data_IF_419505046292
#
_entry.id   IF_419505046292
#
_cell.length_a   1.000
_cell.length_b   1.000
_cell.length_c   1.000
_cell.angle_alpha   90.00
_cell.angle_beta   90.00
_cell.angle_gamma   90.00
#
_symmetry.space_group_name_H-M   'P 1'
#
loop_
_entity.id
_entity.type
_entity.pdbx_description
1 polymer ?
#
# COMPACT_ATOMS: atom_id res chain seq x y z
N UNK A 1 -1.02 37.93 12.13
CA UNK A 1 -1.56 36.54 11.45
C UNK A 1 -2.11 36.17 12.62
N UNK A 2 -3.34 35.58 12.62
CA UNK A 2 -3.85 34.44 13.44
C UNK A 2 -3.27 32.85 13.58
N UNK A 3 -2.83 32.72 14.69
CA UNK A 3 -2.15 31.76 14.82
C UNK A 3 -2.74 30.40 14.90
N UNK A 4 -2.29 29.86 13.49
CA UNK A 4 -3.19 28.26 13.44
C UNK A 4 -3.57 26.86 14.43
N UNK A 5 -4.72 26.54 14.63
CA UNK A 5 -4.53 25.46 15.47
C UNK A 5 -4.06 24.18 13.97
N UNK A 6 -2.52 23.60 15.06
CA UNK A 6 -1.92 22.82 14.39
C UNK A 6 -1.06 22.04 15.40
N UNK A 7 -0.65 21.02 14.81
CA UNK A 7 0.70 19.83 15.76
C UNK A 7 1.39 21.01 15.15
N UNK A 8 2.61 20.40 16.24
CA UNK A 8 3.92 21.40 16.12
C UNK A 8 5.31 20.56 15.96
N UNK A 9 4.75 19.65 17.03
CA UNK A 9 5.51 18.41 17.23
C UNK A 9 5.09 17.15 17.34
N UNK A 10 5.99 15.87 17.29
CA UNK A 10 5.69 14.60 18.21
C UNK A 10 6.55 13.81 17.69
N UNK A 11 6.30 13.26 18.75
CA UNK A 11 7.92 12.38 18.85
C UNK A 11 6.79 11.11 19.34
N UNK A 12 7.07 9.97 18.71
CA UNK A 12 6.90 8.23 18.85
C UNK A 12 8.08 7.54 19.65
N UNK A 13 7.73 7.21 20.14
CA UNK A 13 8.56 5.83 21.04
C UNK A 13 8.15 4.01 20.92
N UNK A 14 8.94 3.40 21.03
CA UNK A 14 8.27 1.79 21.75
C UNK A 14 7.20 2.56 22.50
N UNK A 15 7.76 3.00 24.16
CA UNK A 15 6.86 3.34 24.92
C UNK A 15 5.55 4.23 25.07
N UNK A 16 6.33 5.41 24.34
CA UNK A 16 4.60 6.63 24.48
C UNK A 16 4.83 6.79 23.32
N UNK A 17 3.54 7.74 22.90
CA UNK A 17 3.81 8.95 21.89
C UNK A 17 3.38 10.43 22.72
N UNK A 18 3.93 10.76 22.11
CA UNK A 18 3.72 12.37 22.46
C UNK A 18 3.60 13.28 22.08
N UNK A 19 2.78 14.61 21.69
CA UNK A 19 2.12 15.36 20.78
C UNK A 19 2.40 16.77 21.28
N UNK A 20 2.82 17.90 20.67
CA UNK A 20 2.35 19.38 21.19
C UNK A 20 1.26 19.75 20.01
N UNK A 21 0.59 21.13 20.29
CA UNK A 21 -0.14 21.20 19.63
C UNK A 21 0.47 23.24 19.62
N UNK A 22 -0.02 23.83 19.16
CA UNK A 22 -0.07 25.64 18.52
C UNK A 22 -1.24 25.82 20.07
N UNK A 23 -0.71 26.58 21.11
CA UNK A 23 -1.41 27.24 22.30
C UNK A 23 -2.33 28.38 21.34
N UNK A 24 -3.33 28.49 20.94
CA UNK A 24 -4.27 29.52 20.39
C UNK A 24 -5.73 29.85 21.79
N UNK A 25 -4.91 29.70 22.66
CA UNK A 25 -6.11 30.46 24.03
C UNK A 25 -7.33 28.74 23.92
N UNK A 26 -8.13 28.74 25.22
CA UNK A 26 -9.01 28.14 25.38
C UNK A 26 -8.53 26.96 26.09
N UNK A 27 -9.29 25.78 26.23
CA UNK A 27 -9.03 24.64 26.88
C UNK A 27 -9.35 23.54 25.58
N UNK A 28 -8.16 22.36 26.18
CA UNK A 28 -8.18 21.25 25.20
C UNK A 28 -8.86 20.11 25.51
N UNK A 29 -9.42 19.35 24.82
CA UNK A 29 -9.84 17.73 24.93
C UNK A 29 -8.53 17.03 24.17
N UNK A 30 -8.22 15.55 24.58
CA UNK A 30 -7.95 14.40 23.98
C UNK A 30 -8.47 13.29 24.08
N UNK A 31 -8.82 12.75 22.72
CA UNK A 31 -9.35 11.82 23.09
C UNK A 31 -8.56 10.46 21.89
N UNK A 32 -8.26 9.53 22.36
CA UNK A 32 -8.12 7.72 22.11
C UNK A 32 -9.15 7.07 21.49
N UNK A 33 -9.33 6.98 20.25
CA UNK A 33 -10.37 5.59 19.78
C UNK A 33 -11.60 6.57 20.56
N UNK A 34 -12.22 7.75 20.30
CA UNK A 34 -13.19 8.59 20.68
C UNK A 34 -13.31 8.76 22.30
N UNK A 35 -12.41 7.38 23.14
CA UNK A 35 -12.40 7.60 24.71
C UNK A 35 -11.67 9.13 25.27
N UNK A 36 -12.29 9.83 25.73
CA UNK A 36 -11.15 11.15 26.28
C UNK A 36 -10.34 10.73 27.14
N UNK A 37 -9.09 11.04 27.15
CA UNK A 37 -8.02 10.79 27.87
C UNK A 37 -7.71 11.97 28.47
N UNK A 38 -7.18 13.22 28.07
CA UNK A 38 -6.90 14.25 28.29
C UNK A 38 -7.80 15.03 28.39
N UNK A 39 -7.80 16.49 29.42
CA UNK A 39 -9.21 17.31 29.18
C UNK A 39 -7.94 18.62 30.23
N UNK A 40 -7.19 20.07 29.78
CA UNK A 40 -7.17 20.82 30.06
C UNK A 40 -6.24 21.96 29.20
N UNK A 41 -5.44 22.78 29.79
CA UNK A 41 -4.81 24.13 29.15
C UNK A 41 -3.78 23.69 28.70
N UNK A 42 -2.76 22.65 28.95
CA UNK A 42 -1.20 23.13 28.53
C UNK A 42 -1.59 22.42 26.86
N UNK A 43 -1.19 23.03 26.30
CA UNK A 43 -1.14 22.57 24.61
C UNK A 43 -0.30 21.33 24.23
N UNK A 44 -0.29 20.56 25.16
CA UNK A 44 0.27 19.09 25.10
C UNK A 44 0.04 17.65 25.47
N UNK A 45 0.25 16.76 24.93
CA UNK A 45 0.15 15.24 25.59
C UNK A 45 0.81 14.01 25.34
N UNK A 46 0.93 13.32 26.01
CA UNK A 46 1.47 11.87 26.48
C UNK A 46 0.69 10.35 26.55
N UNK A 47 0.95 9.78 26.24
CA UNK A 47 -0.16 8.63 26.10
C UNK A 47 1.08 7.16 26.42
N UNK A 48 1.19 6.65 27.63
CA UNK A 48 1.92 5.69 27.40
C UNK A 48 1.58 4.35 27.47
N UNK A 49 -0.04 3.64 27.38
CA UNK A 49 -0.81 2.75 26.86
C UNK A 49 -1.13 2.29 25.51
N UNK A 50 0.10 2.04 25.14
CA UNK A 50 0.10 1.86 23.49
C UNK A 50 -0.65 0.45 22.69
N UNK A 51 -1.59 0.31 22.44
CA UNK A 51 -2.66 -1.24 21.94
C UNK A 51 -1.40 -1.16 20.02
N UNK A 52 -0.18 -1.63 20.13
CA UNK A 52 0.55 -1.65 19.08
C UNK A 52 -0.77 -3.11 17.94
N UNK A 53 -1.63 -3.26 18.30
CA UNK A 53 -2.06 -4.20 17.08
C UNK A 53 -2.81 -3.54 15.92
N UNK A 54 -3.03 -2.27 16.14
CA UNK A 54 -3.79 -1.39 15.23
C UNK A 54 -2.82 0.13 14.99
N UNK A 55 -3.24 1.02 14.33
CA UNK A 55 -3.21 2.28 13.91
C UNK A 55 -4.15 2.76 14.97
N UNK A 56 -2.90 4.00 15.75
CA UNK A 56 -3.52 4.63 16.58
C UNK A 56 -4.61 5.98 16.21
N UNK A 57 -5.35 6.47 16.87
CA UNK A 57 -5.75 7.27 16.18
C UNK A 57 -6.62 8.30 18.21
N UNK A 58 -5.84 10.04 17.44
CA UNK A 58 -6.13 10.99 18.29
C UNK A 58 -7.14 11.68 17.58
N UNK A 59 -7.76 12.35 18.79
CA UNK A 59 -8.70 13.14 18.40
C UNK A 59 -8.24 14.90 19.23
N UNK A 60 -7.78 15.86 18.71
CA UNK A 60 -7.21 17.10 20.10
C UNK A 60 -8.78 17.83 19.14
N UNK A 61 -9.19 18.59 20.90
CA UNK A 61 -10.42 19.67 20.54
C UNK A 61 -10.15 20.71 21.15
N UNK A 62 -9.94 21.81 20.78
CA UNK A 62 -10.24 23.47 21.13
C UNK A 62 -11.46 23.36 21.81
N UNK A 63 -11.47 23.73 23.03
CA UNK A 63 -13.16 24.46 23.49
C UNK A 63 -13.06 26.17 23.80
N UNK A 64 -13.52 26.77 23.59
CA UNK A 64 -14.02 28.30 24.00
C UNK A 64 -15.39 28.28 24.03
N UNK A 65 -15.63 28.91 25.49
CA UNK A 65 -17.22 29.77 25.66
C UNK A 65 -17.69 28.02 25.60
N UNK A 66 -17.22 26.98 25.82
CA UNK A 66 -18.37 25.69 26.03
C UNK A 66 -18.77 25.04 24.70
N UNK A 67 -17.71 25.62 23.48
CA UNK A 67 -18.24 25.11 22.35
C UNK A 67 -16.76 25.00 21.64
N UNK A 68 -16.89 23.64 21.12
CA UNK A 68 -15.69 22.89 20.13
C UNK A 68 -15.72 24.14 18.84
N UNK A 69 -14.32 24.78 18.97
CA UNK A 69 -14.14 25.45 17.83
C UNK A 69 -13.01 24.93 16.66
N UNK A 70 -11.99 23.94 17.36
CA UNK A 70 -11.25 23.39 16.59
C UNK A 70 -11.36 21.76 16.46
N UNK A 71 -10.91 20.95 15.79
CA UNK A 71 -10.85 19.61 16.13
C UNK A 71 -9.05 19.18 15.08
N UNK A 72 -8.92 18.65 15.68
CA UNK A 72 -7.33 17.81 14.60
C UNK A 72 -7.27 16.40 15.01
N UNK A 73 -7.38 15.67 13.65
CA UNK A 73 -6.92 14.21 13.98
C UNK A 73 -6.00 13.65 13.96
N UNK A 74 -5.13 12.68 14.27
CA UNK A 74 -3.94 12.50 14.22
C UNK A 74 -4.37 11.04 13.90
N UNK A 75 -3.92 10.37 12.96
CA UNK A 75 -3.61 8.86 12.92
C UNK A 75 -1.94 8.18 12.57
N UNK A 76 -1.76 7.48 13.22
CA UNK A 76 -0.03 6.89 13.23
C UNK A 76 -0.29 5.19 13.24
N UNK A 77 0.75 4.86 12.76
CA UNK A 77 0.90 3.36 12.39
C UNK A 77 1.85 3.08 13.85
N UNK A 78 1.48 1.72 14.56
CA UNK A 78 1.94 1.42 15.46
C UNK A 78 3.59 1.30 15.20
N UNK A 79 4.71 1.65 16.28
CA UNK A 79 6.17 1.86 16.22
C UNK A 79 6.21 0.58 17.30
N UNK A 80 7.11 -0.78 16.14
CA UNK A 80 6.78 -1.74 16.98
C UNK A 80 8.68 -2.73 17.19
N UNK A 81 9.39 -3.43 17.54
CA UNK A 81 10.73 -3.77 17.11
C UNK A 81 11.19 -4.18 15.94
N UNK A 82 12.33 -4.13 15.24
CA UNK A 82 12.55 -4.65 14.34
C UNK A 82 13.21 -5.92 13.92
N UNK A 83 12.76 -6.59 13.21
CA UNK A 83 13.29 -7.81 13.01
C UNK A 83 14.27 -8.10 11.41
N UNK A 84 15.32 -8.65 11.32
CA UNK A 84 16.07 -9.04 10.42
C UNK A 84 15.40 -9.14 9.21
N UNK A 85 14.54 -9.62 8.56
CA UNK A 85 13.99 -10.09 8.11
C UNK A 85 12.46 -9.58 7.19
N UNK A 86 12.36 -8.38 8.00
CA UNK A 86 10.78 -7.68 7.67
C UNK A 86 10.58 -6.90 6.29
N UNK A 87 9.30 -7.04 5.55
CA UNK A 87 9.69 -5.83 4.55
C UNK A 87 9.68 -4.61 4.84
N UNK A 88 10.78 -3.74 3.97
CA UNK A 88 10.63 -2.28 4.94
C UNK A 88 9.71 -1.25 4.80
N UNK A 89 8.68 -1.60 4.28
CA UNK A 89 6.98 -0.66 4.49
C UNK A 89 5.96 -1.29 5.42
N UNK A 90 6.24 -2.88 5.63
CA UNK A 90 5.44 -3.39 6.36
C UNK A 90 5.21 -2.77 7.78
N UNK A 91 6.29 -1.78 8.15
CA UNK A 91 6.71 -1.62 9.93
C UNK A 91 6.91 -0.10 9.66
N UNK A 92 7.18 0.73 8.20
CA UNK A 92 6.88 1.65 7.93
C UNK A 92 5.88 2.54 9.22
N UNK A 93 6.62 3.77 10.08
CA UNK A 93 5.44 4.09 10.67
C UNK A 93 5.13 5.35 9.97
N UNK A 94 4.04 5.44 9.72
CA UNK A 94 3.25 6.68 8.47
C UNK A 94 2.03 7.31 9.97
N UNK A 95 2.32 8.44 9.86
CA UNK A 95 1.66 9.63 10.34
C UNK A 95 0.95 10.46 9.54
N UNK A 96 -0.37 10.44 9.69
CA UNK A 96 -1.16 11.99 9.13
C UNK A 96 -1.77 12.71 10.27
N UNK A 97 -1.72 13.60 9.76
CA UNK A 97 -2.28 14.99 10.55
C UNK A 97 -3.98 15.60 9.99
N UNK A 98 -5.24 15.34 10.01
CA UNK A 98 -5.73 16.51 9.17
C UNK A 98 -6.48 17.20 10.44
N UNK A 99 -6.11 18.77 9.76
CA UNK A 99 -6.13 19.77 10.92
C UNK A 99 -7.00 21.06 9.64
N UNK A 100 -7.73 21.92 10.95
CA UNK A 100 -8.87 22.85 9.50
C UNK A 100 -8.12 23.53 8.11
N UNK A 101 -6.91 23.40 9.06
CA UNK A 101 -5.61 24.80 7.55
C UNK A 101 -5.52 23.41 6.77
N UNK A 102 -4.93 21.82 6.58
CA UNK A 102 -3.95 21.52 6.34
C UNK A 102 -3.80 19.81 6.65
N UNK A 103 -3.54 19.34 5.44
CA UNK A 103 -3.47 17.79 6.17
C UNK A 103 -1.69 17.35 5.74
N UNK A 104 -1.31 17.18 7.01
CA UNK A 104 0.16 16.69 6.91
C UNK A 104 0.72 15.33 6.76
N UNK A 105 1.59 14.91 6.23
CA UNK A 105 2.13 13.43 6.38
C UNK A 105 3.20 13.56 6.77
N UNK A 106 3.89 12.34 7.35
CA UNK A 106 5.18 12.13 8.32
C UNK A 106 4.90 10.80 8.07
N UNK A 107 6.74 10.29 7.70
CA UNK A 107 6.65 8.94 7.88
C UNK A 107 8.24 8.12 8.28
N UNK A 108 8.53 7.69 8.56
CA UNK A 108 9.76 7.06 9.08
C UNK A 108 11.09 7.48 7.56
N UNK A 109 12.58 7.67 7.75
CA UNK A 109 13.52 7.52 7.21
C UNK A 109 13.20 5.92 6.60
N UNK A 110 13.29 5.62 5.39
CA UNK A 110 13.45 4.30 4.58
C UNK A 110 15.24 4.81 4.32
N UNK A 111 15.66 3.50 4.70
CA UNK A 111 17.25 3.58 4.43
C UNK A 111 18.08 3.47 3.35
N UNK A 112 18.62 4.60 3.28
CA UNK A 112 19.63 5.30 1.44
C UNK A 112 18.61 5.59 0.69
N UNK A 113 17.70 5.74 1.71
CA UNK A 113 16.88 6.64 0.01
C UNK A 113 16.69 8.36 0.47
N UNK A 114 16.93 9.23 -0.57
CA UNK A 114 17.49 10.77 -0.19
C UNK A 114 16.28 11.38 -0.38
N UNK A 115 15.41 11.08 -1.31
CA UNK A 115 14.55 11.94 -2.02
C UNK A 115 12.63 10.74 -1.78
N UNK A 116 11.93 12.00 -2.15
CA UNK A 116 10.42 11.16 -2.16
C UNK A 116 9.56 12.07 -3.32
N UNK A 117 9.20 11.50 -4.18
CA UNK A 117 8.28 11.94 -5.17
C UNK A 117 7.21 11.87 -4.44
N UNK A 118 6.05 13.12 -4.67
CA UNK A 118 4.43 13.34 -3.75
C UNK A 118 3.99 13.16 -5.06
N UNK A 119 2.50 12.58 -4.92
CA UNK A 119 1.51 12.96 -5.89
C UNK A 119 0.31 12.81 -4.94
N UNK A 120 -0.87 13.89 -5.50
CA UNK A 120 -2.14 14.08 -5.35
C UNK A 120 -2.64 13.60 -5.88
N UNK A 121 -3.76 12.35 -5.68
CA UNK A 121 -4.74 11.98 -6.61
C UNK A 121 -4.24 11.36 -7.83
N UNK A 122 -2.86 10.86 -7.70
CA UNK A 122 -2.44 10.53 -8.95
C UNK A 122 -1.43 11.52 -9.91
N UNK A 123 -1.83 12.57 -9.28
CA UNK A 123 -1.12 14.01 -10.33
C UNK A 123 0.40 14.29 -9.53
N UNK A 124 1.29 14.27 -9.82
CA UNK A 124 2.56 14.69 -9.68
C UNK A 124 2.49 16.52 -9.07
N UNK A 125 2.98 16.11 -7.37
CA UNK A 125 3.08 17.55 -6.54
C UNK A 125 4.78 18.01 -6.71
N UNK A 126 5.46 17.39 -6.14
CA UNK A 126 7.31 17.71 -6.28
C UNK A 126 7.87 16.72 -5.44
N UNK A 127 8.89 16.67 -5.88
CA UNK A 127 9.99 15.89 -5.42
C UNK A 127 10.48 16.25 -4.09
N UNK A 128 10.69 15.90 -2.54
CA UNK A 128 11.11 16.65 -1.45
C UNK A 128 12.11 15.53 -0.93
N UNK A 129 13.21 16.50 -0.08
CA UNK A 129 14.41 15.46 0.89
C UNK A 129 14.12 15.68 2.33
N UNK A 130 12.90 15.58 2.36
CA UNK A 130 11.94 15.89 3.53
C UNK A 130 11.13 14.75 3.95
N UNK A 131 11.46 14.05 5.15
CA UNK A 131 10.37 13.11 5.30
C UNK A 131 9.01 13.53 5.94
N UNK A 132 8.32 14.41 5.69
CA UNK A 132 7.29 14.74 6.01
C UNK A 132 6.52 16.19 4.50
N UNK A 133 5.42 15.95 4.63
CA UNK A 133 4.72 16.63 3.42
C UNK A 133 3.52 17.29 4.10
N UNK A 134 3.20 18.55 3.61
CA UNK A 134 2.24 19.49 3.97
C UNK A 134 1.00 20.12 3.04
N UNK A 135 -0.01 19.55 3.21
CA UNK A 135 -1.06 20.11 1.83
C UNK A 135 -1.83 21.23 2.47
N UNK A 136 -1.74 22.30 2.09
CA UNK A 136 -3.27 23.01 2.41
C UNK A 136 -3.97 23.63 1.34
N UNK A 137 -3.65 22.72 0.15
CA UNK A 137 -4.50 22.98 -1.20
C UNK A 137 -6.02 22.29 -1.25
N UNK A 138 -5.94 21.11 -0.21
CA UNK A 138 -7.27 20.29 -0.55
C UNK A 138 -8.54 21.03 0.01
N UNK A 139 -9.30 20.41 -0.73
CA UNK A 139 -10.68 20.52 -0.25
C UNK A 139 -11.04 19.70 0.82
N UNK A 140 -11.94 20.16 2.02
CA UNK A 140 -12.74 19.36 2.89
C UNK A 140 -13.53 18.97 2.62
N UNK A 141 -14.13 18.70 1.18
CA UNK A 141 -15.51 17.98 1.16
C UNK A 141 -15.06 16.42 0.25
N UNK A 142 -13.96 16.50 -0.20
CA UNK A 142 -13.42 15.24 -0.92
C UNK A 142 -12.58 14.15 -0.33
N UNK A 143 -12.56 13.02 -0.78
CA UNK A 143 -11.35 12.38 0.12
C UNK A 143 -10.10 12.50 -0.84
N UNK A 144 -9.03 12.54 -0.15
CA UNK A 144 -7.60 12.78 -1.22
C UNK A 144 -7.01 11.32 -0.66
N UNK A 145 -6.12 10.92 -1.56
CA UNK A 145 -5.14 9.86 -2.00
C UNK A 145 -4.06 10.68 -1.96
N UNK A 146 -3.01 10.55 -1.47
CA UNK A 146 -1.39 10.73 -1.26
C UNK A 146 -0.73 9.72 -1.75
N UNK A 147 0.49 9.76 -2.71
CA UNK A 147 1.40 8.52 -3.00
C UNK A 147 2.66 8.93 -2.72
N UNK A 148 3.23 8.07 -2.07
CA UNK A 148 4.71 8.85 -1.98
C UNK A 148 5.80 7.58 -2.48
N UNK A 149 6.42 8.29 -3.24
CA UNK A 149 7.02 7.17 -4.48
C UNK A 149 8.78 7.53 -3.82
N UNK A 150 9.61 6.31 -3.37
CA UNK A 150 11.27 6.27 -3.37
C UNK A 150 11.54 5.18 -4.14
N UNK A 151 12.59 5.32 -4.84
CA UNK A 151 13.83 4.66 -5.38
C UNK A 151 14.63 4.35 -4.63
N UNK A 152 15.67 3.17 -4.69
CA UNK A 152 16.80 2.73 -3.85
C UNK A 152 18.11 2.08 -4.97
N UNK A 153 19.17 2.44 -5.30
CA UNK A 153 19.90 1.64 -5.92
C UNK A 153 20.08 0.23 -5.01
N UNK A 154 20.04 -0.96 -6.13
CA UNK A 154 20.22 -2.20 -5.20
C UNK A 154 21.62 -2.72 -4.52
N UNK A 155 22.79 -1.47 -5.11
CA UNK A 155 24.12 -2.10 -4.93
C UNK A 155 24.36 -1.33 -3.18
N UNK A 156 23.32 -1.32 -2.91
CA UNK A 156 23.39 -0.44 -1.15
C UNK A 156 22.40 -1.55 -0.49
N UNK A 157 21.62 -2.50 -1.34
CA UNK A 157 20.78 -3.06 -0.47
C UNK A 157 21.09 -4.76 0.12
N UNK A 158 22.14 -4.33 1.58
CA UNK A 158 22.66 -5.11 2.71
C UNK A 158 21.50 -5.98 2.96
N UNK A 159 20.26 -6.27 2.77
CA UNK A 159 19.56 -7.47 3.32
C UNK A 159 19.26 -8.73 2.96
N UNK A 160 19.64 -10.05 3.90
CA UNK A 160 19.56 -11.14 3.38
C UNK A 160 18.78 -11.62 2.58
N UNK A 161 19.17 -11.99 1.13
CA UNK A 161 18.78 -12.72 0.23
C UNK A 161 19.61 -13.10 -1.06
N UNK A 162 20.75 -12.86 -0.72
CA UNK A 162 22.39 -13.08 -1.34
C UNK A 162 22.67 -14.65 -1.98
N UNK A 163 21.50 -15.72 -1.25
CA UNK A 163 22.15 -17.08 -2.00
C UNK A 163 21.13 -17.14 -3.60
N UNK A 164 19.74 -16.64 -3.76
CA UNK A 164 18.99 -17.05 -4.51
C UNK A 164 19.03 -16.11 -6.23
N UNK A 165 19.46 -14.66 -5.23
CA UNK A 165 19.98 -13.57 -6.78
C UNK A 165 20.95 -13.66 -6.75
N UNK A 166 21.83 -14.20 -6.07
CA UNK A 166 23.32 -14.96 -6.82
C UNK A 166 23.90 -15.18 -7.72
N UNK A 167 22.72 -16.83 -7.93
CA UNK A 167 22.40 -17.70 -8.63
C UNK A 167 21.31 -17.22 -9.73
N UNK A 168 20.51 -16.40 -9.60
CA UNK A 168 19.97 -15.85 -10.70
C UNK A 168 20.57 -14.73 -11.20
N UNK A 169 21.21 -14.23 -10.71
CA UNK A 169 21.89 -12.84 -11.36
C UNK A 169 23.03 -13.52 -12.49
N UNK A 170 23.60 -14.45 -12.11
CA UNK A 170 24.40 -15.21 -13.03
C UNK A 170 23.73 -16.04 -14.30
N UNK A 171 22.69 -16.50 -14.03
CA UNK A 171 21.60 -16.59 -15.15
C UNK A 171 21.19 -15.85 -16.07
N UNK A 172 20.68 -14.79 -15.04
CA UNK A 172 20.27 -13.13 -15.62
C UNK A 172 21.26 -12.81 -16.73
N UNK A 173 22.72 -12.61 -16.47
CA UNK A 173 23.70 -12.17 -16.85
C UNK A 173 24.07 -13.21 -18.34
N UNK A 174 23.97 -14.26 -18.50
CA UNK A 174 24.19 -15.47 -19.27
C UNK A 174 22.90 -15.21 -20.43
N UNK A 175 21.51 -14.48 -19.94
CA UNK A 175 20.55 -15.02 -20.64
C UNK A 175 20.41 -13.67 -21.62
N UNK A 176 20.92 -12.37 -20.89
CA UNK A 176 20.68 -11.15 -21.61
C UNK A 176 21.75 -10.47 -22.33
N UNK A 177 21.88 -9.73 -23.15
CA UNK A 177 23.08 -9.20 -24.16
C UNK A 177 23.14 -7.85 -23.36
N UNK A 178 24.75 -7.89 -22.77
CA UNK A 178 25.20 -6.55 -21.86
C UNK A 178 24.73 -4.96 -22.86
N UNK A 179 23.48 -4.38 -22.43
CA UNK A 179 22.70 -3.55 -22.89
C UNK A 179 24.07 -2.02 -22.42
N UNK A 180 24.52 -1.22 -23.04
CA UNK A 180 25.32 -0.38 -22.27
C UNK A 180 24.39 0.65 -21.74
N UNK A 181 23.00 0.78 -21.90
CA UNK A 181 22.00 1.84 -21.55
C UNK A 181 21.14 1.28 -20.33
N UNK A 182 21.58 -0.16 -19.90
CA UNK A 182 20.61 -0.38 -18.76
C UNK A 182 20.71 0.18 -17.40
N UNK A 183 19.33 0.73 -17.27
CA UNK A 183 19.57 1.92 -15.92
C UNK A 183 19.95 0.88 -14.47
N UNK A 184 20.59 1.37 -13.82
CA UNK A 184 20.93 0.76 -12.33
C UNK A 184 20.34 0.26 -12.08
N UNK A 185 19.61 -1.07 -11.09
CA UNK A 185 19.02 -1.55 -10.69
C UNK A 185 18.27 -1.07 -9.40
N UNK A 186 17.11 -0.98 -10.06
CA UNK A 186 16.17 -0.03 -8.07
C UNK A 186 15.29 -0.80 -7.85
N UNK A 187 15.08 -0.60 -6.10
CA UNK A 187 14.36 -0.80 -5.52
C UNK A 187 13.28 0.45 -5.45
N UNK A 188 11.68 -0.11 -5.75
CA UNK A 188 10.52 1.11 -5.71
C UNK A 188 10.10 1.12 -4.45
N UNK A 189 9.95 1.96 -3.82
CA UNK A 189 9.12 2.08 -2.63
C UNK A 189 7.97 2.66 -2.52
N UNK A 190 6.83 2.73 -2.32
CA UNK A 190 5.27 3.18 -2.71
C UNK A 190 4.53 3.35 -1.75
N UNK A 191 4.13 4.14 -1.16
CA UNK A 191 3.01 4.08 -0.03
C UNK A 191 1.75 5.53 -0.50
N UNK A 192 0.82 4.94 -0.04
CA UNK A 192 -0.21 5.56 -0.39
C UNK A 192 -1.24 5.69 0.83
N UNK A 193 -1.59 6.99 1.69
CA UNK A 193 -2.36 7.43 2.37
C UNK A 193 -3.90 7.95 2.11
N UNK A 194 -5.08 7.07 1.95
CA UNK A 194 -6.15 7.91 1.19
C UNK A 194 -6.94 8.19 2.92
N UNK A 195 -7.15 10.03 2.99
CA UNK A 195 -7.60 10.65 3.92
C UNK A 195 -9.30 10.73 3.58
N UNK A 196 -9.94 10.14 4.06
CA UNK A 196 -11.55 10.65 4.46
C UNK A 196 -11.95 11.66 4.25
N UNK A 197 -13.06 12.24 4.15
CA UNK A 197 -13.03 13.90 3.57
C UNK A 197 -13.08 14.36 5.31
N UNK A 198 -12.00 15.60 4.77
CA UNK A 198 -11.72 16.78 5.64
C UNK A 198 -13.02 16.98 6.68
N UNK A 199 -13.75 17.63 6.56
CA UNK A 199 -15.19 17.67 7.17
C UNK A 199 -15.72 16.44 7.83
N UNK A 200 -15.69 15.32 7.51
CA UNK A 200 -16.06 14.33 8.32
C UNK A 200 -14.82 14.48 9.18
N UNK A 201 -14.32 14.27 9.20
CA UNK A 201 -12.76 13.46 10.61
C UNK A 201 -12.87 14.87 11.62
N UNK A 202 -13.21 16.06 10.85
CA UNK A 202 -12.70 17.45 11.62
C UNK A 202 -13.96 17.39 12.58
N UNK A 203 -15.23 16.93 12.71
CA UNK A 203 -16.45 16.52 13.63
C UNK A 203 -16.20 16.40 14.89
N UNK A 204 -16.58 17.01 15.85
CA UNK A 204 -16.05 17.00 17.60
C UNK A 204 -16.88 15.77 17.48
N UNK A 205 -15.62 15.16 18.62
CA UNK A 205 -15.85 13.64 18.89
C UNK A 205 -17.84 13.68 19.56
N UNK A 206 -18.02 14.19 20.16
CA UNK A 206 -19.65 14.59 20.53
C UNK A 206 -20.78 14.26 19.57
N UNK A 207 -20.27 14.90 18.15
CA UNK A 207 -21.23 15.06 17.39
C UNK A 207 -21.31 14.08 15.85
N UNK A 208 -20.25 13.33 16.82
CA UNK A 208 -20.13 12.00 15.50
C UNK A 208 -21.34 10.86 15.46
N UNK A 209 -22.23 11.14 14.49
CA UNK A 209 -22.69 9.79 14.39
C UNK A 209 -21.63 8.55 14.45
N UNK A 210 -22.52 7.11 14.69
CA UNK A 210 -22.05 6.03 14.31
C UNK A 210 -21.90 6.04 12.53
N UNK A 211 -20.59 5.62 12.53
CA UNK A 211 -20.36 5.56 11.02
C UNK A 211 -20.98 4.27 10.63
N UNK A 212 -21.01 4.30 9.55
CA UNK A 212 -21.74 2.89 8.61
C UNK A 212 -20.50 2.34 8.64
N UNK A 213 -20.50 1.36 9.54
CA UNK A 213 -19.71 0.36 9.59
C UNK A 213 -19.46 -0.74 8.37
N UNK A 214 -18.44 -0.85 7.81
CA UNK A 214 -18.58 -1.62 6.37
C UNK A 214 -19.40 -2.98 6.78
N UNK A 215 -19.77 -3.74 5.78
CA UNK A 215 -20.48 -4.70 6.03
C UNK A 215 -19.84 -5.60 5.13
N UNK A 216 -19.59 -5.04 4.10
CA UNK A 216 -19.30 -6.16 2.18
C UNK A 216 -18.09 -5.40 1.92
N UNK A 217 -17.32 -6.35 1.16
CA UNK A 217 -16.00 -5.88 0.67
C UNK A 217 -15.55 -6.85 -0.63
N UNK A 218 -14.68 -6.37 -1.46
CA UNK A 218 -14.08 -6.84 -2.40
C UNK A 218 -12.63 -6.21 -2.39
N UNK A 219 -12.09 -7.43 -2.58
CA UNK A 219 -10.19 -7.13 -2.93
C UNK A 219 -10.34 -8.08 -4.51
N UNK A 220 -9.55 -7.42 -5.55
CA UNK A 220 -8.90 -7.67 -7.01
C UNK A 220 -7.39 -7.68 -6.87
N UNK A 221 -6.71 -8.22 -6.94
CA UNK A 221 -4.87 -8.73 -7.47
C UNK A 221 -5.24 -9.53 -8.98
N UNK A 222 -4.81 -8.36 -9.99
CA UNK A 222 -5.02 -8.83 -10.93
C UNK A 222 -3.52 -8.77 -11.72
N UNK A 223 -2.50 -9.70 -12.50
CA UNK A 223 -1.86 -9.77 -13.05
C UNK A 223 -1.84 -9.62 -14.27
N UNK A 224 -1.25 -8.82 -15.65
CA UNK A 224 -1.53 -9.08 -16.85
C UNK A 224 -0.19 -8.18 -18.00
N UNK A 225 -0.42 -8.88 -19.20
CA UNK A 225 0.41 -8.48 -19.86
C UNK A 225 0.07 -7.35 -21.19
N UNK A 226 0.45 -6.25 -21.39
CA UNK A 226 -0.15 -5.42 -21.84
C UNK A 226 -0.48 -5.53 -23.12
N UNK A 227 0.59 -6.07 -23.97
CA UNK A 227 0.91 -6.03 -25.56
C UNK A 227 -0.16 -7.33 -25.76
N UNK A 228 -0.30 -7.22 -27.04
CA UNK A 228 -0.64 -8.41 -27.81
C UNK A 228 -0.35 -9.35 -28.15
N UNK A 229 1.31 -9.14 -28.95
CA UNK A 229 2.36 -10.43 -28.72
C UNK A 229 3.75 -9.68 -28.16
N UNK A 230 4.27 -10.35 -27.12
CA UNK A 230 5.73 -10.56 -27.00
C UNK A 230 6.88 -11.50 -27.04
N UNK A 231 8.02 -11.10 -27.61
CA UNK A 231 8.79 -11.88 -27.90
C UNK A 231 9.36 -12.50 -26.59
N UNK A 232 9.73 -13.58 -26.51
CA UNK A 232 10.42 -14.63 -25.29
C UNK A 232 11.61 -14.21 -25.10
N UNK A 233 12.14 -13.74 -24.21
CA UNK A 233 13.20 -13.20 -23.69
C UNK A 233 14.36 -14.51 -23.96
N UNK A 234 13.85 -15.73 -23.47
CA UNK A 234 14.70 -16.32 -23.72
C UNK A 234 15.22 -17.09 -24.89
N UNK A 235 15.97 -16.75 -25.64
CA UNK A 235 16.49 -16.79 -27.34
C UNK A 235 16.28 -18.57 -27.49
N UNK A 236 16.52 -19.45 -26.73
CA UNK A 236 17.08 -20.97 -26.32
C UNK A 236 15.45 -21.70 -26.57
N UNK A 237 14.73 -20.97 -26.07
CA UNK A 237 13.17 -21.52 -26.05
C UNK A 237 12.84 -22.00 -27.39
N UNK A 238 11.90 -22.75 -27.32
CA UNK A 238 11.20 -23.27 -28.34
C UNK A 238 9.88 -22.68 -29.24
N UNK A 239 9.65 -21.79 -28.31
CA UNK A 239 8.62 -20.96 -28.13
C UNK A 239 8.96 -19.32 -28.45
N UNK A 240 9.41 -18.74 -29.41
CA UNK A 240 9.93 -17.68 -29.54
C UNK A 240 9.33 -16.12 -29.53
N UNK A 241 7.78 -16.31 -29.34
CA UNK A 241 6.86 -15.59 -29.08
C UNK A 241 5.80 -16.34 -28.20
N UNK A 242 5.04 -15.19 -26.95
CA UNK A 242 3.74 -15.41 -26.79
C UNK A 242 2.51 -14.51 -26.80
N UNK A 243 1.32 -14.75 -26.70
CA UNK A 243 0.08 -13.90 -26.85
C UNK A 243 0.33 -13.01 -25.08
N UNK A 244 0.54 -11.51 -24.94
CA UNK A 244 -0.46 -11.22 -24.02
C UNK A 244 -1.85 -10.70 -23.40
N UNK A 245 -1.81 -9.77 -23.35
CA UNK A 245 -3.71 -9.63 -22.96
C UNK A 245 -4.31 -8.69 -23.68
N UNK A 246 -3.50 -7.56 -24.41
CA UNK A 246 -3.67 -6.54 -25.37
C UNK A 246 -4.89 -5.78 -24.20
N UNK A 247 -4.50 -5.46 -23.82
CA UNK A 247 -5.12 -3.88 -22.62
C UNK A 247 -4.72 -3.47 -21.62
N UNK A 248 -5.27 -2.69 -21.39
CA UNK A 248 -4.53 -1.19 -20.04
C UNK A 248 -5.28 -1.84 -18.76
N UNK A 249 -4.78 -1.04 -17.61
CA UNK A 249 -5.15 -1.13 -16.17
C UNK A 249 -6.77 -0.97 -16.20
N UNK A 250 -7.46 -2.20 -15.88
CA UNK A 250 -9.03 -2.26 -15.49
C UNK A 250 -9.36 -3.04 -14.97
N UNK A 251 -9.97 -2.69 -13.63
CA UNK A 251 -10.47 -4.06 -12.51
C UNK A 251 -11.36 -4.89 -13.15
N UNK A 252 -12.37 -4.70 -14.26
CA UNK A 252 -13.16 -5.64 -15.32
C UNK A 252 -12.25 -5.98 -16.37
N UNK A 253 -11.10 -6.19 -16.35
CA UNK A 253 -10.14 -6.51 -16.88
C UNK A 253 -10.86 -7.85 -17.62
N UNK A 254 -11.04 -8.85 -18.72
CA UNK A 254 -11.45 -10.32 -18.83
C UNK A 254 -9.82 -11.14 -19.50
N UNK A 255 -9.31 -10.40 -19.80
CA UNK A 255 -8.06 -11.10 -19.76
C UNK A 255 -6.58 -11.03 -19.05
N UNK A 256 -6.20 -11.73 -18.53
CA UNK A 256 -4.66 -11.61 -17.29
C UNK A 256 -3.88 -13.05 -17.86
N UNK A 257 -3.24 -12.69 -16.42
CA UNK A 257 -1.87 -13.98 -16.58
C UNK A 257 -2.48 -14.67 -15.02
N UNK A 258 -2.68 -13.77 -13.66
CA UNK A 258 -3.35 -14.54 -13.01
C UNK A 258 -3.96 -13.57 -12.37
N UNK A 259 -5.23 -14.25 -11.09
CA UNK A 259 -5.72 -12.93 -10.61
C UNK A 259 -6.62 -14.03 -9.21
N UNK A 260 -6.84 -13.21 -8.64
CA UNK A 260 -7.25 -13.33 -6.51
C UNK A 260 -7.96 -12.33 -6.95
N UNK A 261 -9.38 -13.18 -5.99
CA UNK A 261 -10.80 -12.47 -5.96
C UNK A 261 -11.39 -12.59 -4.98
N UNK A 262 -10.87 -12.06 -3.27
CA UNK A 262 -11.36 -11.97 -2.14
C UNK A 262 -12.95 -11.09 -1.80
N UNK A 263 -13.25 -12.09 -1.56
CA UNK A 263 -15.23 -11.25 -1.12
C UNK A 263 -15.25 -11.24 0.39
N UNK A 264 -15.45 -10.53 1.16
CA UNK A 264 -15.49 -10.68 2.24
C UNK A 264 -16.93 -9.98 3.17
N UNK A 265 -17.47 -10.70 4.42
CA UNK A 265 -18.71 -10.01 5.13
C UNK A 265 -18.50 -10.05 6.14
N UNK A 266 -18.72 -8.90 7.00
CA UNK A 266 -19.08 -8.65 8.36
C UNK A 266 -20.31 -9.03 8.97
N UNK A 267 -20.30 -9.55 10.01
CA UNK A 267 -22.24 -10.32 10.04
C UNK A 267 -21.85 -10.60 11.83
N UNK A 268 -22.27 -9.16 12.48
CA UNK A 268 -22.32 -9.51 14.05
C UNK A 268 -21.22 -9.03 14.05
N UNK A 269 -21.11 -10.09 14.97
CA UNK A 269 -18.86 -10.31 15.79
C UNK A 269 -17.98 -11.21 14.73
N UNK A 270 -18.57 -11.51 13.50
CA UNK A 270 -17.92 -13.07 12.55
C UNK A 270 -17.99 -11.79 11.75
N UNK A 271 -16.76 -12.30 10.81
CA UNK A 271 -15.77 -12.20 9.46
C UNK A 271 -16.20 -13.19 8.47
N UNK A 272 -16.51 -13.23 7.42
CA UNK A 272 -16.79 -14.39 6.43
C UNK A 272 -15.63 -14.06 5.28
N UNK A 273 -15.24 -14.91 4.36
CA UNK A 273 -14.34 -14.83 3.40
C UNK A 273 -14.33 -15.76 2.30
N UNK A 274 -14.56 -15.33 0.91
CA UNK A 274 -14.71 -16.00 0.22
C UNK A 274 -13.72 -15.43 -1.01
N UNK A 275 -13.17 -16.74 -1.33
CA UNK A 275 -11.77 -16.36 -2.06
C UNK A 275 -12.02 -17.02 -3.66
N UNK A 276 -11.62 -16.52 -4.86
CA UNK A 276 -11.09 -17.39 -6.13
C UNK A 276 -9.92 -16.88 -6.77
N UNK A 277 -9.20 -17.97 -6.98
CA UNK A 277 -8.29 -18.28 -7.90
C UNK A 277 -8.51 -18.11 -9.28
N UNK A 278 -7.17 -17.54 -10.48
CA UNK A 278 -7.67 -17.72 -11.70
C UNK A 278 -6.44 -17.90 -12.47
N UNK A 279 -5.92 -18.51 -13.33
CA UNK A 279 -4.77 -18.49 -14.37
C UNK A 279 -5.16 -18.62 -15.69
N UNK A 280 -4.56 -17.10 -16.13
CA UNK A 280 -4.94 -17.09 -17.76
C UNK A 280 -4.56 -17.94 -18.70
N UNK A 281 -4.57 -18.24 -20.25
CA UNK A 281 -4.01 -19.51 -20.82
C UNK A 281 -2.70 -18.53 -21.56
N UNK A 282 -1.99 -19.27 -21.19
CA UNK A 282 -0.48 -19.04 -22.04
C UNK A 282 -0.37 -19.48 -23.47
N UNK A 283 -0.26 -18.83 -24.21
CA UNK A 283 0.06 -18.92 -25.39
C UNK A 283 1.28 -19.00 -26.23
N UNK A 284 1.64 -19.85 -26.62
CA UNK A 284 3.09 -19.62 -27.75
C UNK A 284 2.78 -19.64 -29.50
N UNK A 285 3.84 -18.50 -29.88
CA UNK A 285 3.43 -19.03 -31.26
C UNK A 285 5.04 -19.40 -31.77
N UNK A 286 5.03 -19.17 -32.88
CA UNK A 286 6.49 -19.50 -33.51
C UNK A 286 6.75 -18.25 -34.01
N UNK A 287 8.10 -18.47 -34.87
CA UNK A 287 8.89 -17.15 -35.38
C UNK A 287 7.66 -16.24 -36.32
N UNK A 288 6.74 -17.10 -37.29
CA UNK A 288 6.18 -16.59 -37.75
C UNK A 288 4.45 -15.52 -37.62
N UNK A 289 4.78 -15.87 -36.22
CA UNK A 289 3.70 -15.27 -34.93
C UNK A 289 2.14 -16.34 -35.02
N UNK A 290 2.63 -17.22 -35.18
CA UNK A 290 1.14 -18.57 -35.27
C UNK A 290 0.85 -19.12 -34.58
N UNK A 291 -0.01 -19.54 -34.02
CA UNK A 291 -0.48 -20.51 -33.39
C UNK A 291 0.39 -21.50 -33.17
N UNK A 292 1.15 -22.13 -31.88
CA UNK A 292 2.13 -23.06 -31.49
C UNK A 292 1.60 -24.01 -30.35
N UNK A 293 0.92 -23.47 -29.19
CA UNK A 293 0.55 -24.27 -28.24
C UNK A 293 0.07 -23.49 -27.38
N UNK A 294 -0.43 -23.97 -26.41
CA UNK A 294 -1.56 -23.68 -25.48
C UNK A 294 -1.50 -24.39 -24.30
N UNK A 295 -0.82 -23.62 -22.85
CA UNK A 295 -1.55 -24.50 -21.76
C UNK A 295 -1.86 -22.97 -19.94
N UNK A 296 -2.16 -23.77 -19.44
CA UNK A 296 -2.48 -22.87 -18.38
C UNK A 296 -1.70 -23.42 -17.40
N UNK A 297 -1.29 -22.25 -16.42
CA UNK A 297 -0.63 -22.93 -15.22
C UNK A 297 -1.27 -22.89 -14.06
N UNK A 298 -0.54 -23.86 -12.88
CA UNK A 298 -1.72 -24.46 -11.97
C UNK A 298 -1.68 -23.41 -11.03
N UNK A 299 -3.01 -22.94 -10.32
CA UNK A 299 -3.58 -22.00 -9.38
C UNK A 299 -2.30 -22.54 -7.72
N UNK A 300 -2.27 -23.54 -7.91
CA UNK A 300 -1.48 -24.26 -6.17
C UNK A 300 -0.28 -23.34 -5.91
N UNK A 301 0.08 -22.57 -6.97
CA UNK A 301 0.92 -21.40 -6.46
C UNK A 301 0.49 -20.08 -6.01
N UNK A 302 -0.74 -19.89 -5.59
CA UNK A 302 -1.55 -18.63 -5.40
C UNK A 302 -2.01 -19.39 -3.85
N UNK A 303 -1.29 -19.26 -2.64
CA UNK A 303 -1.97 -19.43 -1.67
C UNK A 303 -2.36 -18.06 -0.63
N UNK A 304 -3.52 -18.54 0.18
CA UNK A 304 -4.18 -17.63 0.48
C UNK A 304 -4.80 -18.06 1.88
N UNK A 305 -3.47 -17.46 3.20
CA UNK A 305 -3.84 -17.31 4.36
C UNK A 305 -4.76 -16.94 5.01
N UNK A 306 -6.24 -17.27 6.19
CA UNK A 306 -6.57 -16.01 6.78
C UNK A 306 -5.84 -16.16 8.17
N UNK A 307 -5.26 -14.96 9.04
CA UNK A 307 -4.88 -14.72 10.02
C UNK A 307 -5.73 -14.91 10.77
N UNK A 308 -5.40 -15.41 12.35
CA UNK A 308 -5.95 -14.97 13.84
C UNK A 308 -6.91 -13.50 13.54
N UNK A 309 -7.51 -13.05 13.94
CA UNK A 309 -7.77 -11.57 14.16
C UNK A 309 -9.26 -11.36 15.64
N UNK A 310 -9.08 -10.39 16.15
CA UNK A 310 -10.25 -9.84 16.43
C UNK A 310 -11.93 -10.28 15.80
N UNK A 311 -12.60 -10.09 16.68
CA UNK A 311 -14.17 -9.89 16.35
C UNK A 311 -13.87 -8.35 15.24
N UNK A 312 -15.01 -8.88 14.23
CA UNK A 312 -15.22 -7.26 13.40
C UNK A 312 -14.06 -6.83 12.35
N UNK A 313 -12.42 -7.98 13.01
CA UNK A 313 -11.75 -7.20 11.63
C UNK A 313 -11.26 -8.75 10.63
N UNK A 314 -10.63 -8.60 9.78
CA UNK A 314 -9.93 -9.28 8.53
C UNK A 314 -8.42 -8.75 8.25
N UNK A 315 -7.72 -9.80 8.70
CA UNK A 315 -6.29 -10.21 8.53
C UNK A 315 -6.22 -11.66 7.44
N UNK A 316 -5.71 -11.62 6.13
CA UNK A 316 -5.02 -12.15 5.66
C UNK A 316 -4.07 -12.15 4.76
N UNK A 317 -3.18 -13.01 4.21
CA UNK A 317 -2.08 -13.28 3.43
C UNK A 317 -2.39 -13.63 2.00
N UNK A 318 -1.33 -13.12 0.99
CA UNK A 318 -1.59 -13.63 -0.41
C UNK A 318 -0.11 -14.13 -0.44
N UNK A 319 0.43 -15.18 -1.10
CA UNK A 319 1.48 -15.76 -1.28
C UNK A 319 1.49 -16.23 -2.57
N UNK A 320 2.36 -15.90 -3.83
CA UNK A 320 1.92 -15.77 -5.15
C UNK A 320 3.05 -16.24 -6.08
N UNK A 321 3.60 -17.88 -6.37
CA UNK A 321 4.54 -18.13 -6.96
C UNK A 321 4.05 -18.91 -8.40
N UNK A 322 3.70 -18.20 -9.12
CA UNK A 322 3.09 -18.61 -10.44
C UNK A 322 4.11 -18.73 -11.97
N UNK A 323 4.61 -19.65 -12.03
CA UNK A 323 4.95 -20.15 -13.88
C UNK A 323 4.85 -20.41 -14.71
N UNK A 324 5.17 -19.82 -16.07
CA UNK A 324 4.94 -20.40 -17.04
C UNK A 324 4.86 -22.23 -17.69
N UNK A 325 3.60 -22.11 -17.94
CA UNK A 325 3.46 -23.96 -18.36
C UNK A 325 3.92 -24.34 -19.49
N UNK A 326 4.81 -23.63 -20.16
CA UNK A 326 4.81 -23.76 -21.34
C UNK A 326 6.16 -23.76 -21.92
N UNK A 327 7.08 -22.79 -20.89
CA UNK A 327 8.99 -22.52 -21.00
C UNK A 327 9.47 -22.66 -19.41
N UNK A 328 10.62 -23.47 -19.35
CA UNK A 328 11.36 -22.92 -18.14
C UNK A 328 11.64 -21.39 -18.49
N UNK A 329 10.79 -20.64 -17.33
CA UNK A 329 10.81 -19.40 -16.86
C UNK A 329 11.09 -19.02 -15.28
N UNK A 330 11.73 -17.58 -14.70
CA UNK A 330 11.34 -17.30 -13.26
C UNK A 330 9.41 -17.24 -13.19
N UNK A 331 9.09 -17.22 -11.93
CA UNK A 331 7.39 -17.33 -11.89
C UNK A 331 7.04 -15.60 -11.82
N UNK A 332 6.17 -15.48 -11.54
CA UNK A 332 5.46 -14.15 -11.63
C UNK A 332 5.19 -14.06 -9.90
N UNK A 333 6.10 -13.65 -9.55
CA UNK A 333 5.89 -13.44 -8.17
C UNK A 333 5.30 -12.54 -6.92
N UNK A 334 4.50 -12.35 -5.95
CA UNK A 334 4.27 -11.61 -5.12
C UNK A 334 3.75 -12.20 -3.83
N UNK A 335 3.38 -10.73 -3.10
CA UNK A 335 3.19 -11.27 -1.54
C UNK A 335 1.77 -10.04 -0.83
N UNK A 336 1.26 -10.19 -0.39
CA UNK A 336 0.12 -9.49 0.04
C UNK A 336 -0.22 -9.62 1.59
N UNK A 337 0.37 -8.42 2.30
CA UNK A 337 -0.35 -8.81 3.57
C UNK A 337 -1.50 -7.54 4.16
N UNK A 338 -2.97 -8.12 4.46
CA UNK A 338 -4.14 -7.34 4.62
C UNK A 338 -4.51 -6.81 6.00
N UNK A 339 -4.81 -6.03 6.64
CA UNK A 339 -5.66 -5.85 7.67
C UNK A 339 -6.79 -5.09 7.13
N UNK A 340 -7.70 -5.18 7.54
CA UNK A 340 -9.38 -4.16 7.22
C UNK A 340 -10.05 -4.94 8.87
N UNK A 341 -10.66 -3.64 8.92
CA UNK A 341 -11.80 -3.48 9.95
C UNK A 341 -13.11 -3.01 9.85
N UNK A 342 -13.94 -3.25 10.41
CA UNK A 342 -15.27 -2.91 10.22
C UNK A 342 -15.42 -1.40 9.96
N UNK A 343 -14.75 -0.64 10.62
CA UNK A 343 -14.69 0.80 10.66
C UNK A 343 -14.29 1.56 9.25
N UNK A 344 -14.04 0.41 8.33
CA UNK A 344 -13.01 1.00 7.34
C UNK A 344 -11.96 0.99 7.11
N UNK A 345 -11.14 1.12 8.45
CA UNK A 345 -9.15 1.04 8.19
C UNK A 345 -8.81 -0.04 7.62
N UNK A 346 -7.86 0.18 6.84
CA UNK A 346 -7.20 -0.66 5.84
C UNK A 346 -5.59 -0.48 5.96
N UNK A 347 -5.01 -0.88 6.24
CA UNK A 347 -3.40 -1.56 5.85
C UNK A 347 -3.09 -2.65 4.91
N UNK A 348 -3.23 -2.28 3.75
CA UNK A 348 -2.25 -3.61 2.49
C UNK A 348 -1.37 -2.84 2.66
N UNK A 349 -0.27 -4.24 2.74
CA UNK A 349 1.39 -4.26 2.31
C UNK A 349 1.69 -5.31 1.63
N UNK A 350 2.09 -4.87 0.35
CA UNK A 350 3.17 -6.11 -0.63
C UNK A 350 4.17 -5.50 -1.08
N UNK A 351 4.96 -6.81 -1.62
CA UNK A 351 5.71 -6.67 -3.11
C UNK A 351 5.10 -7.74 -3.80
N UNK A 352 5.98 -7.08 -5.48
CA UNK A 352 5.96 -7.83 -6.30
C UNK A 352 7.33 -7.79 -7.28
N UNK A 353 7.37 -8.91 -8.05
CA UNK A 353 8.58 -8.25 -9.28
C UNK A 353 8.08 -7.51 -10.49
N UNK A 354 9.22 -6.74 -11.29
CA UNK A 354 8.75 -5.67 -12.35
C UNK A 354 8.30 -6.07 -13.43
N UNK A 355 7.53 -7.46 -13.22
CA UNK A 355 6.86 -7.96 -14.77
C UNK A 355 6.05 -9.31 -14.12
N UNK A 356 5.26 -9.06 -14.41
CA UNK A 356 3.96 -8.42 -15.64
C UNK A 356 3.59 -7.13 -15.11
N UNK A 357 2.52 -6.58 -15.55
CA UNK A 357 1.87 -5.54 -15.31
C UNK A 357 1.30 -6.01 -13.69
N UNK A 358 1.15 -4.96 -12.63
CA UNK A 358 0.32 -5.56 -11.72
C UNK A 358 -0.75 -4.42 -11.12
N UNK A 359 -2.47 -5.11 -10.69
CA UNK A 359 -3.22 -4.07 -10.73
C UNK A 359 -3.85 -4.88 -9.09
N UNK A 360 -4.28 -3.74 -8.30
CA UNK A 360 -4.65 -3.93 -7.65
C UNK A 360 -6.22 -3.16 -6.68
N UNK A 361 -6.58 -3.65 -6.30
CA UNK A 361 -8.26 -2.97 -6.43
C UNK A 361 -9.03 -3.15 -4.99
N UNK A 362 -9.87 -2.49 -4.34
CA UNK A 362 -10.51 -2.49 -3.23
C UNK A 362 -12.21 -2.27 -4.01
N UNK A 363 -13.26 -2.94 -2.91
CA UNK A 363 -14.52 -1.78 -3.16
C UNK A 363 -15.28 -2.19 -1.85
N UNK A 364 -15.42 -1.12 -1.11
CA UNK A 364 -16.57 -1.20 0.32
C UNK A 364 -18.15 -0.93 -0.26
N UNK A 365 -18.81 -2.00 0.53
CA UNK A 365 -20.05 -1.74 0.76
C UNK A 365 -20.93 -1.19 -0.88
N UNK A 366 -20.57 -1.97 -1.94
CA UNK A 366 -21.39 -1.82 -3.27
C UNK A 366 -20.44 -0.22 -3.70
N UNK A 367 -19.73 0.09 -3.07
CA UNK A 367 -18.73 1.21 -3.73
C UNK A 367 -18.13 1.15 -5.26
N UNK A 368 -17.56 1.67 -5.93
CA UNK A 368 -17.40 1.42 -7.33
C UNK A 368 -15.44 1.35 -6.82
N UNK A 369 -14.58 0.28 -7.53
CA UNK A 369 -13.32 -0.21 -7.60
C UNK A 369 -12.71 0.76 -7.34
N UNK A 370 -12.17 1.00 -6.15
CA UNK A 370 -10.78 2.07 -6.24
C UNK A 370 -9.62 1.64 -6.19
N UNK A 371 -8.26 1.86 -6.94
CA UNK A 371 -6.81 1.76 -7.24
C UNK A 371 -6.27 1.80 -5.45
N UNK A 372 -5.90 0.59 -5.32
CA UNK A 372 -4.74 0.75 -3.92
C UNK A 372 -3.07 0.33 -4.39
N UNK A 373 -3.06 -0.16 -5.69
CA UNK A 373 -1.69 -0.24 -6.11
C UNK A 373 -1.77 -0.41 -7.80
N UNK A 374 -1.01 0.02 -8.36
CA UNK A 374 -0.57 0.03 -9.83
C UNK A 374 0.98 -0.24 -10.51
N UNK A 375 1.47 -0.85 -10.69
CA UNK A 375 2.92 -1.19 -11.23
C UNK A 375 2.81 -1.67 -13.37
N UNK A 376 3.72 -0.62 -13.90
CA UNK A 376 3.59 -0.85 -15.31
C UNK A 376 5.01 -1.99 -15.59
N UNK A 377 4.88 -3.05 -16.35
CA UNK A 377 6.12 -4.13 -16.64
C UNK A 377 6.71 -3.43 -16.87
N UNK A 378 8.14 -3.53 -16.73
CA UNK A 378 9.48 -3.49 -17.05
C UNK A 378 9.53 -4.67 -18.39
N UNK A 379 9.22 -5.48 -17.95
CA UNK A 379 9.37 -6.33 -19.51
C UNK A 379 9.91 -7.95 -18.75
N UNK A 380 9.17 -8.98 -19.53
CA UNK A 380 9.34 -10.46 -19.71
C UNK A 380 11.21 -11.12 -19.14
N UNK A 381 11.91 -10.05 -19.21
CA UNK A 381 13.48 -10.36 -18.68
C UNK A 381 13.52 -10.00 -17.30
N UNK A 382 12.42 -8.94 -16.68
CA UNK A 382 12.70 -8.83 -15.67
C UNK A 382 11.79 -9.44 -13.86
N UNK A 383 10.91 -10.81 -14.90
CA UNK A 383 10.40 -11.36 -14.37
C UNK A 383 11.31 -12.39 -12.85
N UNK A 384 12.95 -12.29 -13.06
CA UNK A 384 13.23 -12.79 -12.63
C UNK A 384 13.76 -12.54 -10.68
N UNK A 385 13.34 -11.50 -10.74
CA UNK A 385 13.42 -10.40 -9.68
C UNK A 385 14.53 -9.68 -8.47
N UNK A 386 15.92 -10.24 -10.21
CA UNK A 386 17.19 -10.18 -9.83
C UNK A 386 17.32 -8.31 -9.86
N UNK A 387 16.08 -8.15 -10.24
CA UNK A 387 16.48 -6.53 -10.37
C UNK A 387 15.77 -5.05 -9.97
N UNK A 388 15.54 -5.56 -8.27
CA UNK A 388 14.42 -4.95 -7.75
C UNK A 388 13.17 -5.58 -7.43
N UNK A 389 12.88 -5.31 -6.07
CA UNK A 389 11.23 -5.42 -5.78
C UNK A 389 10.72 -4.40 -5.83
N UNK A 390 9.32 -4.53 -5.67
CA UNK A 390 8.44 -3.43 -5.72
C UNK A 390 8.23 -3.33 -4.79
N UNK A 391 8.10 -2.65 -3.90
CA UNK A 391 7.58 -2.70 -2.39
C UNK A 391 6.06 -1.83 -2.80
N UNK A 392 5.03 -2.02 -1.80
CA UNK A 392 4.00 -0.91 -1.85
C UNK A 392 3.08 -1.15 -0.60
N UNK A 393 2.43 0.19 -0.13
CA UNK A 393 1.53 0.09 1.16
C UNK A 393 0.42 0.78 1.01
N UNK A 394 -0.59 0.70 1.35
CA UNK A 394 -1.66 1.75 1.21
C UNK A 394 -2.30 1.44 2.71
N UNK A 395 -2.70 2.34 3.07
CA UNK A 395 -3.31 3.13 4.47
C UNK A 395 -4.35 3.94 3.78
N UNK A 396 -5.30 3.65 5.49
CA UNK A 396 -6.73 4.43 5.38
C UNK A 396 -6.78 5.77 6.42
N UNK A 397 -7.30 6.95 6.33
CA UNK A 397 -7.00 7.79 7.55
C UNK A 397 -8.74 8.24 7.34
N UNK A 398 -9.27 7.50 9.06
CA UNK A 398 -10.91 7.49 8.26
C UNK A 398 -11.40 8.34 9.66
#
# INVERSE_FOLDING_TARGET
MEKLFEIQQMNHTLDDISFTWSDTGGYYRVYKNDRQVYEGTAPKFTDGELDRSYPLQYTVERVEEGQVRDVIVIQTSPLTEVQEDEHPLQRLVITTIAAPSQIALSWEWIKDVEKFDVYRNGQYIETISDNRFIDRETSSSEAVVYSIVATRPLIDSNQKMNVSKSIASKVFEVIMPTDPTNKPTEEVYTFSVRVKQRDRLLIPVADRKKFNEVKQWKFRYTTFLKEDIIKNPNLFSPIPYFTGDDRDFNPEGKSFRTRVDIEGEFIGEDSHLRFTKATGPSIGLNTMKRYKRHAHASVEGIEIDRLEGKPKEVHFTITHDVGNPLTASPSIHYEVKAHLDQQGNLDLVGYHNDAPHHEIYLALDGENWRTVHRTESEGLAYLTGVLGDNYWRYVTCN
#
